data_IF_066185336428
#
_entry.id   IF_066185336428
#
_cell.length_a   1.000
_cell.length_b   1.000
_cell.length_c   1.000
_cell.angle_alpha   90.00
_cell.angle_beta   90.00
_cell.angle_gamma   90.00
#
_symmetry.space_group_name_H-M   'P 1'
#
loop_
_entity.id
_entity.type
_entity.pdbx_description
1 polymer ?
#
# COMPACT_ATOMS: atom_id res chain seq x y z
N UNK A 1 2.58 -26.59 -12.80
CA UNK A 1 2.90 -25.36 -14.28
C UNK A 1 2.05 -25.49 -14.60
N UNK A 2 1.29 -26.51 -15.28
CA UNK A 2 0.09 -26.14 -16.40
C UNK A 2 -1.27 -26.00 -15.52
N UNK A 3 -1.47 -26.66 -14.27
CA UNK A 3 -2.39 -25.62 -13.40
C UNK A 3 -2.50 -23.99 -13.55
N UNK A 4 -1.55 -23.34 -13.32
CA UNK A 4 -1.32 -22.34 -13.29
C UNK A 4 -1.34 -21.29 -14.68
N UNK A 5 -0.78 -22.17 -15.90
CA UNK A 5 -1.25 -21.80 -17.41
C UNK A 5 -2.80 -21.59 -17.57
N UNK A 6 -3.41 -22.69 -16.91
CA UNK A 6 -5.04 -22.40 -17.05
C UNK A 6 -6.03 -21.35 -16.27
N UNK A 7 -5.14 -21.81 -15.10
CA UNK A 7 -5.83 -20.69 -13.81
C UNK A 7 -5.56 -19.33 -14.28
N UNK A 8 -4.58 -19.18 -15.15
CA UNK A 8 -4.16 -17.76 -15.35
C UNK A 8 -4.57 -17.01 -16.73
N UNK A 9 -5.07 -18.28 -17.38
CA UNK A 9 -5.53 -17.79 -18.44
C UNK A 9 -4.56 -17.35 -19.70
N UNK A 10 -3.08 -18.44 -20.02
CA UNK A 10 -2.27 -18.02 -20.46
C UNK A 10 -2.22 -18.43 -22.04
N UNK A 11 -2.20 -17.85 -22.87
CA UNK A 11 -2.27 -18.46 -24.48
C UNK A 11 -1.27 -19.16 -24.47
N UNK A 12 -1.29 -20.86 -24.48
CA UNK A 12 -0.53 -21.51 -24.84
C UNK A 12 0.18 -21.57 -25.95
N UNK A 13 -0.61 -21.08 -27.09
CA UNK A 13 -0.42 -21.15 -28.44
C UNK A 13 0.86 -20.06 -28.91
N UNK A 14 1.09 -18.86 -28.58
CA UNK A 14 1.68 -17.48 -28.60
C UNK A 14 3.34 -17.62 -28.35
N UNK A 15 3.63 -17.17 -28.79
CA UNK A 15 5.72 -17.41 -28.62
C UNK A 15 5.52 -16.38 -27.47
N UNK A 16 6.53 -16.28 -26.14
CA UNK A 16 6.35 -15.22 -25.10
C UNK A 16 6.63 -14.31 -25.73
N UNK A 17 7.89 -13.74 -26.71
CA UNK A 17 8.06 -12.43 -27.48
C UNK A 17 6.99 -11.29 -27.88
N UNK A 18 5.60 -12.37 -28.48
CA UNK A 18 4.25 -11.64 -29.10
C UNK A 18 3.35 -11.92 -28.20
N UNK A 19 3.78 -11.54 -26.59
CA UNK A 19 2.41 -11.77 -25.36
C UNK A 19 2.38 -10.67 -25.30
N UNK A 20 1.55 -9.78 -24.80
CA UNK A 20 1.09 -8.88 -24.23
C UNK A 20 2.14 -8.34 -22.98
N UNK A 21 2.54 -7.42 -22.42
CA UNK A 21 3.47 -7.06 -20.73
C UNK A 21 2.13 -8.15 -19.65
N UNK A 22 1.12 -7.98 -19.70
CA UNK A 22 0.43 -8.65 -18.63
C UNK A 22 0.54 -10.04 -18.84
N UNK A 23 0.29 -10.58 -20.01
CA UNK A 23 0.46 -12.33 -19.91
C UNK A 23 2.14 -12.75 -19.82
N UNK A 24 3.12 -11.81 -19.77
CA UNK A 24 4.12 -11.99 -19.60
C UNK A 24 4.50 -11.88 -18.04
N UNK A 25 4.15 -11.25 -17.43
CA UNK A 25 4.06 -11.10 -15.84
C UNK A 25 3.27 -12.18 -15.47
N UNK A 26 2.35 -12.94 -16.32
CA UNK A 26 1.22 -14.08 -15.50
C UNK A 26 1.95 -15.23 -15.89
N UNK A 27 3.07 -15.37 -17.27
CA UNK A 27 3.72 -16.66 -16.94
C UNK A 27 4.81 -16.37 -16.05
N UNK A 28 5.75 -15.15 -15.76
CA UNK A 28 6.59 -15.30 -14.56
C UNK A 28 6.09 -15.95 -12.98
N UNK A 29 4.99 -15.44 -12.64
CA UNK A 29 4.16 -15.82 -11.59
C UNK A 29 3.96 -17.42 -11.98
N UNK A 30 3.40 -17.56 -12.66
CA UNK A 30 3.16 -19.11 -12.91
C UNK A 30 4.28 -20.25 -12.72
N UNK A 31 5.25 -19.63 -13.25
CA UNK A 31 6.57 -19.96 -12.83
C UNK A 31 7.27 -19.92 -11.76
N UNK A 32 7.14 -19.28 -10.98
CA UNK A 32 7.26 -18.73 -9.51
C UNK A 32 6.81 -19.65 -8.71
N UNK A 33 5.41 -19.79 -8.99
CA UNK A 33 4.46 -20.21 -7.99
C UNK A 33 4.91 -22.00 -8.43
N UNK A 34 5.18 -22.39 -9.61
CA UNK A 34 5.20 -23.98 -9.80
C UNK A 34 6.34 -24.42 -9.50
N UNK A 35 7.19 -23.60 -8.50
CA UNK A 35 8.18 -24.51 -7.60
C UNK A 35 7.70 -24.79 -6.21
N UNK A 36 6.28 -24.31 -5.72
CA UNK A 36 6.12 -24.60 -4.57
C UNK A 36 6.70 -23.40 -3.47
N UNK A 37 7.25 -22.50 -3.92
CA UNK A 37 8.48 -21.60 -2.99
C UNK A 37 7.30 -21.10 -1.39
N UNK A 38 8.64 -21.29 -0.40
CA UNK A 38 8.16 -21.18 0.78
C UNK A 38 8.43 -18.87 0.94
N UNK A 39 8.83 -18.60 0.37
CA UNK A 39 8.98 -17.11 -0.31
C UNK A 39 8.86 -16.55 -1.58
N UNK A 40 8.03 -16.24 -1.80
CA UNK A 40 7.52 -15.64 -2.90
C UNK A 40 8.32 -13.75 -2.83
N UNK A 41 9.23 -13.36 -3.61
CA UNK A 41 9.44 -12.05 -3.95
C UNK A 41 8.93 -11.28 -5.25
N UNK A 42 8.81 -10.39 -4.96
CA UNK A 42 7.63 -9.87 -6.91
C UNK A 42 8.03 -8.41 -6.54
N UNK A 43 8.24 -8.09 -7.67
CA UNK A 43 8.82 -6.12 -7.81
C UNK A 43 7.55 -5.50 -8.78
N UNK A 44 6.84 -4.79 -8.43
CA UNK A 44 5.40 -3.98 -9.20
C UNK A 44 4.94 -5.15 -10.28
N UNK A 45 4.36 -6.24 -9.60
CA UNK A 45 3.73 -7.29 -10.27
C UNK A 45 2.22 -6.99 -10.98
N UNK A 46 1.78 -6.03 -9.67
CA UNK A 46 0.67 -5.66 -10.15
C UNK A 46 0.07 -4.47 -11.14
N UNK A 47 1.09 -3.64 -11.95
CA UNK A 47 1.21 -2.57 -11.90
C UNK A 47 1.15 -2.42 -13.92
N UNK A 48 1.22 -3.78 -14.21
CA UNK A 48 0.93 -4.39 -15.66
C UNK A 48 0.23 -4.55 -15.78
N UNK A 49 -1.35 -4.86 -14.90
CA UNK A 49 -2.25 -5.88 -15.12
C UNK A 49 -3.55 -5.06 -15.15
N UNK A 50 -4.56 -5.38 -16.29
CA UNK A 50 -5.98 -4.73 -16.16
C UNK A 50 -6.26 -5.29 -14.53
N UNK A 51 -7.41 -3.89 -14.20
CA UNK A 51 -8.09 -4.28 -12.67
C UNK A 51 -9.03 -5.67 -12.62
N UNK A 52 -9.36 -6.22 -13.31
CA UNK A 52 -9.89 -7.67 -13.16
C UNK A 52 -9.07 -8.82 -13.15
N UNK A 53 -7.67 -8.75 -13.81
CA UNK A 53 -6.49 -9.71 -13.51
C UNK A 53 -5.69 -8.75 -12.31
N UNK A 54 -5.88 -7.79 -11.84
CA UNK A 54 -5.10 -7.93 -10.78
C UNK A 54 -5.64 -7.97 -9.51
N UNK A 55 -7.56 -8.27 -9.55
CA UNK A 55 -7.67 -8.81 -8.19
C UNK A 55 -7.86 -10.60 -8.49
N UNK A 56 -7.85 -11.04 -9.46
CA UNK A 56 -7.90 -12.44 -9.48
C UNK A 56 -6.08 -12.70 -9.29
N UNK A 57 -5.11 -12.05 -9.42
CA UNK A 57 -4.00 -12.41 -8.83
C UNK A 57 -3.80 -11.42 -7.08
N UNK A 58 -3.94 -11.06 -6.73
CA UNK A 58 -4.18 -10.42 -5.44
C UNK A 58 -5.00 -11.67 -4.62
N UNK A 59 -6.26 -12.03 -5.08
CA UNK A 59 -6.80 -13.82 -4.40
C UNK A 59 -5.95 -14.88 -4.21
N UNK A 60 -4.60 -14.76 -5.75
CA UNK A 60 -4.05 -16.42 -5.42
C UNK A 60 -2.86 -15.91 -4.42
N UNK A 61 -2.77 -14.37 -4.28
CA UNK A 61 -1.75 -14.23 -3.42
C UNK A 61 -2.34 -14.54 -1.89
N UNK A 62 -3.57 -14.53 -1.40
CA UNK A 62 -4.10 -14.32 -0.25
C UNK A 62 -4.53 -16.15 -0.11
N UNK A 63 -4.99 -16.94 -1.21
CA UNK A 63 -5.06 -18.34 -1.11
C UNK A 63 -3.50 -19.15 -0.76
N UNK A 64 -2.59 -18.40 -1.69
CA UNK A 64 -0.76 -18.72 -1.30
C UNK A 64 -0.99 -18.88 0.43
N UNK A 65 -0.73 -17.46 0.46
CA UNK A 65 -0.30 -17.19 1.89
C UNK A 65 -1.40 -17.91 3.15
N UNK A 66 -2.15 -18.44 2.81
CA UNK A 66 -3.18 -19.60 3.28
C UNK A 66 -2.35 -20.34 4.09
N UNK A 67 -1.49 -21.07 4.18
CA UNK A 67 -0.24 -22.11 4.13
C UNK A 67 0.50 -21.06 5.23
N UNK A 68 0.71 -20.83 6.38
CA UNK A 68 1.48 -20.52 7.49
C UNK A 68 2.89 -20.45 7.14
N UNK A 69 3.20 -21.80 6.38
CA UNK A 69 4.78 -21.75 5.83
C UNK A 69 5.24 -21.01 4.77
N UNK A 70 4.52 -20.27 4.33
CA UNK A 70 4.50 -19.57 2.64
C UNK A 70 4.43 -17.93 3.69
N UNK A 71 5.63 -17.09 2.77
CA UNK A 71 5.26 -15.53 2.80
C UNK A 71 5.11 -15.08 1.41
N UNK A 72 4.95 -13.87 1.25
CA UNK A 72 5.46 -13.16 -0.55
C UNK A 72 5.94 -11.70 0.82
N UNK A 73 7.11 -11.25 -0.08
CA UNK A 73 7.67 -9.74 -0.17
C UNK A 73 7.25 -9.30 -1.50
N UNK A 74 6.11 -8.25 -1.87
CA UNK A 74 6.17 -7.60 -2.75
C UNK A 74 6.43 -5.93 -2.48
N UNK A 75 6.50 -5.34 -4.15
CA UNK A 75 7.19 -3.83 -3.81
C UNK A 75 5.81 -3.51 -4.70
N UNK A 76 4.88 -2.59 -4.53
CA UNK A 76 3.75 -1.69 -5.60
C UNK A 76 3.93 -0.43 -5.06
N UNK A 77 3.26 0.82 -6.02
CA UNK A 77 3.17 1.45 -6.10
C UNK A 77 1.67 1.71 -5.85
N UNK A 78 0.36 1.03 -5.76
CA UNK A 78 -0.67 0.81 -6.03
C UNK A 78 -1.22 0.54 -4.43
N UNK A 79 -1.30 1.42 -3.53
CA UNK A 79 -1.39 1.54 -1.79
C UNK A 79 -2.82 0.66 -1.95
N UNK A 80 -3.97 0.26 -2.81
CA UNK A 80 -4.68 0.18 -2.61
C UNK A 80 -4.56 -1.94 -2.73
N UNK A 81 -4.01 -2.16 -3.37
CA UNK A 81 -3.17 -3.30 -3.42
C UNK A 81 -3.05 -4.34 -2.22
N UNK A 82 -1.76 -3.29 -0.92
CA UNK A 82 -1.34 -3.09 0.04
C UNK A 82 -2.56 -3.15 1.07
N UNK A 83 -3.54 -2.38 0.85
CA UNK A 83 -4.12 -2.53 1.87
C UNK A 83 -5.17 -3.74 2.21
N UNK A 84 -5.40 -4.53 0.66
CA UNK A 84 -6.41 -5.92 0.31
C UNK A 84 -5.15 -6.85 1.07
N UNK A 85 -4.14 -7.08 1.14
CA UNK A 85 -3.29 -8.60 1.39
C UNK A 85 -2.06 -7.73 1.87
N UNK A 86 -1.73 -7.11 2.30
CA UNK A 86 -0.70 -6.95 3.28
C UNK A 86 -0.75 -6.91 4.88
N UNK A 87 -0.14 -7.70 5.07
CA UNK A 87 -0.16 -7.90 7.25
C UNK A 87 0.56 -6.76 7.21
N UNK A 88 1.53 -6.72 7.05
CA UNK A 88 2.90 -5.81 7.28
C UNK A 88 3.07 -4.58 6.15
N UNK A 89 3.41 -3.20 6.45
CA UNK A 89 3.75 -2.13 5.28
C UNK A 89 4.74 -1.46 5.57
N UNK A 90 5.93 -1.87 4.74
CA UNK A 90 7.31 -0.84 4.37
C UNK A 90 7.41 0.35 3.86
N UNK A 91 7.26 1.39 4.49
CA UNK A 91 7.71 2.51 3.21
C UNK A 91 9.14 3.34 3.28
N UNK A 92 9.41 3.18 2.16
CA UNK A 92 11.02 3.65 1.36
C UNK A 92 10.92 5.27 1.13
N UNK A 93 11.63 6.35 1.18
CA UNK A 93 11.04 7.16 0.98
C UNK A 93 12.61 7.83 0.08
N UNK A 94 13.20 8.48 -0.68
CA UNK A 94 14.76 9.01 -0.76
C UNK A 94 15.57 7.68 -0.61
N UNK A 95 15.80 6.29 -0.45
CA UNK A 95 16.25 5.68 0.05
C UNK A 95 16.51 5.57 1.60
N UNK A 96 15.36 6.06 2.33
CA UNK A 96 15.66 5.93 3.99
C UNK A 96 13.95 4.85 4.23
N UNK A 97 13.93 3.76 4.68
CA UNK A 97 13.18 3.38 5.63
C UNK A 97 12.29 4.27 6.66
N UNK A 98 11.37 4.44 6.47
CA UNK A 98 10.05 6.07 6.81
C UNK A 98 9.86 4.81 7.99
N UNK A 99 8.93 4.07 7.80
CA UNK A 99 8.12 2.85 8.60
C UNK A 99 8.61 1.50 8.32
N UNK A 100 8.53 0.26 9.18
CA UNK A 100 7.84 -1.01 8.93
C UNK A 100 6.81 -0.97 10.08
N UNK A 101 5.59 -1.67 9.95
CA UNK A 101 4.90 -1.44 11.00
C UNK A 101 3.61 -2.27 10.27
N UNK A 102 2.70 -3.40 11.22
CA UNK A 102 1.60 -4.29 10.83
C UNK A 102 0.55 -2.83 10.21
N UNK A 103 -0.12 -2.95 9.19
CA UNK A 103 -0.90 -2.55 8.57
C UNK A 103 -2.04 -2.05 9.86
N UNK A 104 -2.95 -2.80 10.37
CA UNK A 104 -3.68 -2.47 11.28
C UNK A 104 -3.41 -1.38 12.22
N UNK A 105 -2.28 -1.95 12.76
CA UNK A 105 -1.83 -0.87 13.93
C UNK A 105 -1.25 0.44 13.63
N UNK A 106 -0.39 0.57 11.80
CA UNK A 106 -0.14 1.98 11.31
C UNK A 106 -1.94 2.64 11.27
N UNK A 107 -2.92 1.76 10.51
CA UNK A 107 -4.16 2.66 10.46
C UNK A 107 -4.47 3.18 11.49
N UNK A 108 -4.63 2.76 12.88
CA UNK A 108 -5.01 2.72 14.01
C UNK A 108 -4.18 3.46 14.51
N UNK A 109 -2.92 3.46 14.55
CA UNK A 109 -2.16 4.85 14.81
C UNK A 109 -2.23 6.43 15.05
N UNK A 110 -3.06 6.34 13.58
CA UNK A 110 -2.55 7.51 12.58
C UNK A 110 -4.48 8.46 12.69
N UNK A 111 -4.66 9.75 12.94
CA UNK A 111 -5.95 9.98 12.50
C UNK A 111 -5.52 11.73 11.28
N UNK A 112 -5.97 11.58 10.16
CA UNK A 112 -5.80 12.39 8.97
C UNK A 112 -6.03 13.60 9.39
N UNK A 113 -6.04 15.12 9.94
CA UNK A 113 -6.67 16.01 10.13
C UNK A 113 -6.32 17.12 8.90
N UNK A 114 -7.66 17.75 8.72
CA UNK A 114 -7.75 18.54 7.65
C UNK A 114 -8.14 20.07 7.95
N UNK A 115 -7.30 21.24 7.80
CA UNK A 115 -8.36 22.51 8.48
C UNK A 115 -7.67 23.46 7.43
N UNK A 116 -8.46 24.84 7.60
CA UNK A 116 -7.84 25.90 6.40
C UNK A 116 -6.35 26.64 7.26
N UNK A 117 -5.33 26.86 6.34
CA UNK A 117 -4.17 27.37 6.91
C UNK A 117 -4.52 28.23 8.42
N UNK A 118 -5.30 29.41 7.95
CA UNK A 118 -5.51 30.33 9.11
C UNK A 118 -5.84 29.70 10.54
N UNK A 119 -5.96 28.52 10.35
CA UNK A 119 -6.70 27.98 11.80
C UNK A 119 -5.59 26.85 12.01
N UNK A 120 -4.42 25.94 11.68
CA UNK A 120 -3.69 25.59 11.28
C UNK A 120 -2.49 25.83 12.50
N UNK A 121 -2.23 27.45 12.53
CA UNK A 121 -1.10 28.42 12.74
C UNK A 121 -1.68 28.28 14.29
N UNK A 122 -3.30 28.19 14.89
CA UNK A 122 -3.84 28.26 16.16
C UNK A 122 -3.91 26.79 16.98
N UNK A 123 -3.60 25.20 16.26
CA UNK A 123 -3.76 24.88 17.05
C UNK A 123 -2.90 24.03 17.64
N UNK A 124 -2.93 23.44 18.92
CA UNK A 124 -2.21 22.68 19.49
C UNK A 124 -1.37 21.87 18.46
N UNK A 125 -0.03 21.79 18.59
CA UNK A 125 0.07 20.94 17.83
C UNK A 125 0.37 19.52 18.45
N UNK A 126 0.86 19.40 19.79
CA UNK A 126 0.57 18.07 20.03
C UNK A 126 0.11 17.12 19.71
N UNK A 127 1.05 16.01 19.18
CA UNK A 127 0.49 14.70 18.86
C UNK A 127 0.12 14.93 16.87
N UNK A 128 0.72 16.08 16.52
CA UNK A 128 0.52 16.08 15.35
C UNK A 128 2.46 16.20 14.53
N UNK A 129 2.27 14.38 14.30
CA UNK A 129 3.84 14.03 13.62
C UNK A 129 4.06 14.65 12.36
N UNK A 130 3.14 15.32 11.38
CA UNK A 130 3.80 15.08 9.95
C UNK A 130 2.56 16.38 9.45
N UNK A 131 3.41 17.31 8.90
CA UNK A 131 2.17 18.26 7.60
C UNK A 131 2.49 18.41 6.63
N UNK A 132 1.18 18.90 5.54
CA UNK A 132 2.27 19.88 4.10
C UNK A 132 0.73 20.45 3.85
N UNK A 133 0.91 21.70 3.02
CA UNK A 133 0.10 22.63 2.84
C UNK A 133 -0.45 22.42 1.62
N UNK A 134 -1.61 22.06 1.45
CA UNK A 134 -2.23 22.04 0.11
C UNK A 134 -3.05 23.39 -0.32
N UNK A 135 -2.40 24.21 -1.01
CA UNK A 135 -3.02 25.89 -1.31
C UNK A 135 -3.63 26.35 -0.20
N UNK A 136 -4.58 26.50 0.59
CA UNK A 136 -5.49 27.21 1.51
C UNK A 136 -5.71 25.90 2.85
N UNK A 137 -5.33 25.26 2.49
CA UNK A 137 -5.78 23.88 3.88
C UNK A 137 -4.19 23.18 4.20
N UNK A 138 -4.10 22.74 5.43
CA UNK A 138 -3.51 21.83 5.83
C UNK A 138 -4.20 20.57 5.85
N UNK A 139 -3.18 19.80 5.78
CA UNK A 139 -3.09 18.23 5.94
C UNK A 139 -2.11 17.26 6.77
N UNK A 140 -2.76 16.96 8.09
CA UNK A 140 -1.73 16.89 8.81
C UNK A 140 -2.02 15.30 9.54
N UNK A 141 -1.14 14.54 9.98
CA UNK A 141 -1.55 13.09 10.97
C UNK A 141 -0.87 13.31 12.21
N UNK A 142 -2.20 13.17 12.54
CA UNK A 142 -1.96 13.17 13.93
C UNK A 142 -2.12 11.54 14.63
N UNK A 143 -0.65 11.57 16.07
CA UNK A 143 -1.03 10.49 16.81
C UNK A 143 -2.68 10.66 17.56
N UNK A 144 -3.15 9.55 17.50
CA UNK A 144 -4.26 9.05 18.24
C UNK A 144 -4.34 8.70 19.47
N UNK A 145 -2.58 8.46 19.98
CA UNK A 145 -2.32 8.29 21.22
C UNK A 145 -2.44 8.87 22.20
N UNK A 146 -1.70 10.50 21.33
CA UNK A 146 -1.51 11.70 21.78
C UNK A 146 -2.46 12.72 21.75
N UNK A 147 -3.20 12.56 21.10
CA UNK A 147 -3.64 14.04 20.21
C UNK A 147 -5.55 14.64 20.59
N UNK A 148 -5.35 13.94 22.14
CA UNK A 148 -7.11 13.98 22.71
C UNK A 148 -7.02 15.25 23.12
N UNK A 149 -6.71 16.29 22.16
CA UNK A 149 -6.38 17.65 22.57
C UNK A 149 -7.39 18.76 21.31
N UNK A 150 -7.28 17.91 20.09
CA UNK A 150 -7.51 18.58 18.94
C UNK A 150 -8.65 18.49 18.52
N UNK A 151 -9.83 18.59 19.42
CA UNK A 151 -11.24 18.91 19.12
C UNK A 151 -11.66 20.65 18.66
N UNK A 152 -11.01 20.68 17.94
CA UNK A 152 -11.57 22.16 17.23
C UNK A 152 -12.96 21.99 16.25
N UNK A 153 -13.83 22.53 16.06
CA UNK A 153 -15.26 22.46 15.53
C UNK A 153 -14.53 23.02 13.76
N UNK A 154 -13.75 23.25 13.21
CA UNK A 154 -13.40 23.95 12.51
C UNK A 154 -12.35 22.65 11.92
N UNK A 155 -11.54 21.78 12.15
CA UNK A 155 -10.94 20.15 11.88
C UNK A 155 -11.77 19.24 11.42
N UNK A 156 -11.22 18.73 10.43
CA UNK A 156 -11.95 17.69 9.82
C UNK A 156 -11.19 16.44 10.33
N UNK A 157 -11.60 15.84 11.21
CA UNK A 157 -10.71 14.49 11.68
C UNK A 157 -11.02 13.16 10.81
N UNK A 158 -10.93 12.20 10.20
CA UNK A 158 -11.25 11.34 8.91
C UNK A 158 -10.03 9.75 9.59
N UNK A 159 -10.27 8.82 9.37
CA UNK A 159 -9.67 7.38 9.15
C UNK A 159 -8.55 7.73 8.06
N UNK A 160 -7.47 8.03 8.33
CA UNK A 160 -6.46 8.24 6.79
C UNK A 160 -6.06 6.73 6.29
N UNK A 161 -6.45 6.53 5.00
CA UNK A 161 -5.52 5.49 3.91
C UNK A 161 -4.36 5.39 4.29
N UNK A 162 -3.91 4.22 4.05
CA UNK A 162 -2.49 4.19 3.54
C UNK A 162 -1.62 5.23 2.74
N UNK A 163 -2.02 5.24 1.09
CA UNK A 163 -1.33 6.26 0.21
C UNK A 163 -1.71 7.87 1.17
N UNK A 164 -2.54 8.28 2.34
CA UNK A 164 -2.66 9.70 2.36
C UNK A 164 -1.54 9.43 4.10
N UNK A 165 -1.19 8.38 4.64
CA UNK A 165 0.00 8.28 5.14
C UNK A 165 1.03 8.44 5.03
N UNK A 166 1.53 7.98 3.65
CA UNK A 166 2.98 7.85 3.48
C UNK A 166 2.80 9.73 2.19
N UNK A 167 1.90 10.10 2.03
CA UNK A 167 2.07 10.60 0.83
C UNK A 167 2.41 12.34 2.31
N UNK A 168 1.48 12.40 3.79
CA UNK A 168 1.81 13.71 4.06
C UNK A 168 3.39 13.21 4.89
N UNK A 169 3.79 11.88 4.98
CA UNK A 169 5.44 11.56 5.50
C UNK A 169 6.36 12.15 4.44
N UNK A 170 6.02 11.24 3.04
CA UNK A 170 7.11 11.87 1.51
C UNK A 170 6.85 12.92 1.34
N UNK A 171 5.32 13.77 1.67
CA UNK A 171 5.87 15.83 1.16
C UNK A 171 5.69 16.52 2.15
N UNK A 172 5.48 15.64 3.16
CA UNK A 172 5.23 16.91 4.84
C UNK A 172 6.73 17.24 5.33
N UNK A 173 6.42 18.27 6.55
CA UNK A 173 7.41 18.40 7.62
C UNK A 173 7.29 18.00 8.73
N UNK A 174 8.37 16.73 9.21
CA UNK A 174 7.83 16.67 10.63
C UNK A 174 7.69 17.40 11.55
N UNK A 175 7.05 17.26 12.71
CA UNK A 175 7.17 17.99 13.52
C UNK A 175 7.60 17.42 15.02
#
# INVERSE_FOLDING_TARGET
>A
YIQYLERLRIPQKVAIKDMSKGNKVKINLAVALAHNPRLLILDEITGALDPIMRDEILKLFLEFIQDETKSILFSSHITSDLEKIADYITFINKGNMIFCKEKDDLLCTYKLGICRDSKFGKLDKQGIVAYYKDESRVVFLLDDSIGNGVEHKEVILEEPTIEEIMLVLAKGVIL
#
